data_IF_279522876076
#
_entry.id   IF_279522876076
#
_cell.length_a   1.000
_cell.length_b   1.000
_cell.length_c   1.000
_cell.angle_alpha   90.00
_cell.angle_beta   90.00
_cell.angle_gamma   90.00
#
_symmetry.space_group_name_H-M   'P 1'
#
loop_
_entity.id
_entity.type
_entity.pdbx_description
1 polymer ?
#
# COMPACT_ATOMS: atom_id res chain seq x y z
N UNK A 1 0.44 -15.78 17.06
CA UNK A 1 1.41 -15.93 16.25
C UNK A 1 3.01 -15.32 16.50
N UNK A 2 4.31 -15.42 16.96
CA UNK A 2 5.09 -14.82 17.90
C UNK A 2 6.47 -14.39 16.36
N UNK A 3 7.27 -13.34 16.71
CA UNK A 3 8.30 -12.34 15.55
C UNK A 3 9.27 -14.21 15.27
N UNK A 4 9.65 -13.90 14.28
CA UNK A 4 9.99 -14.86 13.41
C UNK A 4 9.27 -15.37 12.40
N UNK A 5 8.46 -15.97 12.73
CA UNK A 5 7.80 -17.53 12.58
C UNK A 5 7.00 -17.04 10.78
N UNK A 6 6.91 -18.15 9.47
CA UNK A 6 6.81 -17.72 8.60
C UNK A 6 4.77 -17.66 8.94
N UNK A 7 4.30 -17.17 8.10
CA UNK A 7 2.57 -16.86 8.24
C UNK A 7 2.19 -17.04 6.93
N UNK A 8 1.27 -18.14 6.51
CA UNK A 8 -0.12 -17.48 5.54
C UNK A 8 -0.93 -17.06 5.68
N UNK A 9 -1.42 -16.16 4.96
CA UNK A 9 -2.58 -14.66 5.76
C UNK A 9 -3.16 -14.63 4.21
N UNK A 10 -4.67 -15.08 4.73
CA UNK A 10 -5.80 -14.59 3.53
C UNK A 10 -6.00 -13.16 4.03
N UNK A 11 -6.59 -12.31 3.12
CA UNK A 11 -6.88 -10.95 3.83
C UNK A 11 -7.94 -10.55 2.48
N UNK A 12 -8.85 -9.69 2.55
CA UNK A 12 -9.65 -8.73 2.05
C UNK A 12 -9.57 -7.55 2.73
N UNK A 13 -9.12 -6.50 1.62
CA UNK A 13 -8.50 -5.13 1.99
C UNK A 13 -9.90 -3.81 1.08
N UNK A 14 -10.70 -3.46 2.45
CA UNK A 14 -11.91 -2.66 2.24
C UNK A 14 -11.38 -1.04 2.37
N UNK A 15 -11.50 0.31 1.44
CA UNK A 15 -10.96 1.20 1.76
C UNK A 15 -12.09 2.05 1.20
N UNK A 16 -12.94 3.24 1.58
CA UNK A 16 -13.91 3.67 1.73
C UNK A 16 -15.77 3.03 1.14
N UNK A 17 -15.32 1.48 1.38
CA UNK A 17 -16.30 0.92 1.46
C UNK A 17 -16.18 0.32 -0.15
N UNK A 18 -15.02 0.13 -0.55
CA UNK A 18 -14.83 -0.62 -1.81
C UNK A 18 -13.47 -1.51 -1.63
N UNK A 19 -13.60 -2.81 -2.14
CA UNK A 19 -12.24 -4.11 -1.76
C UNK A 19 -11.57 -3.21 -2.80
N UNK A 20 -9.94 -2.78 -2.87
CA UNK A 20 -9.31 -2.63 -3.07
C UNK A 20 -7.93 -3.47 -3.37
N UNK A 21 -7.88 -4.75 -2.78
CA UNK A 21 -7.19 -5.71 -2.71
C UNK A 21 -8.13 -7.12 -1.87
N UNK A 22 -7.12 -8.24 -2.49
CA UNK A 22 -7.47 -9.25 -1.82
C UNK A 22 -6.55 -10.37 -2.20
N UNK A 23 -6.36 -11.95 -0.98
CA UNK A 23 -6.21 -12.47 -1.58
C UNK A 23 -6.68 -13.72 -2.06
N UNK A 24 -8.22 -13.29 -2.10
CA UNK A 24 -9.42 -14.43 -2.47
C UNK A 24 -8.93 -15.05 -4.21
N UNK A 25 -8.87 -16.10 -4.02
CA UNK A 25 -8.87 -16.50 -5.46
C UNK A 25 -7.19 -16.79 -6.00
N UNK A 26 -6.69 -15.89 -4.95
CA UNK A 26 -5.10 -16.18 -5.35
C UNK A 26 -4.47 -17.57 -4.04
N UNK A 27 -3.01 -17.60 -4.19
CA UNK A 27 -2.46 -18.27 -2.90
C UNK A 27 -2.55 -17.03 -1.88
N UNK A 28 -2.30 -17.99 -0.52
CA UNK A 28 -2.15 -17.05 0.58
C UNK A 28 -1.19 -16.18 0.41
N UNK A 29 -1.28 -14.69 1.21
CA UNK A 29 0.07 -13.96 1.51
C UNK A 29 0.66 -14.60 2.16
N UNK A 30 2.15 -14.87 1.98
CA UNK A 30 3.17 -15.82 3.12
C UNK A 30 4.33 -14.17 2.94
N UNK A 31 4.19 -14.05 4.66
CA UNK A 31 5.10 -13.15 5.05
C UNK A 31 5.77 -13.92 6.49
N UNK A 32 7.30 -13.44 7.21
CA UNK A 32 7.11 -13.43 8.22
C UNK A 32 6.83 -12.54 9.46
N UNK A 33 6.50 -12.81 10.88
CA UNK A 33 6.28 -11.89 11.01
C UNK A 33 7.32 -11.42 12.16
N UNK A 34 7.03 -9.61 12.29
CA UNK A 34 8.16 -8.89 12.70
C UNK A 34 9.08 -8.57 11.62
N UNK A 35 9.03 -8.97 10.51
CA UNK A 35 10.10 -8.33 9.44
C UNK A 35 9.89 -7.18 8.92
N UNK A 36 8.69 -6.69 9.03
CA UNK A 36 8.36 -5.50 8.55
C UNK A 36 7.72 -5.57 7.27
N UNK A 37 7.39 -6.83 6.72
CA UNK A 37 6.91 -6.72 5.82
C UNK A 37 5.50 -6.59 5.34
N UNK A 38 4.68 -6.20 6.34
CA UNK A 38 3.84 -5.64 6.42
C UNK A 38 3.70 -4.45 6.70
N UNK A 39 2.81 -3.16 6.53
CA UNK A 39 2.18 -2.25 7.34
C UNK A 39 1.93 -2.50 9.05
N UNK A 40 2.78 -1.66 9.44
CA UNK A 40 3.07 -1.88 11.02
C UNK A 40 1.44 -2.18 12.09
N UNK A 41 0.65 -1.21 11.50
CA UNK A 41 -0.86 -1.98 12.42
C UNK A 41 -1.29 -3.02 12.10
N UNK A 42 -1.45 -3.70 10.55
CA UNK A 42 -1.78 -4.57 10.60
C UNK A 42 -0.84 -5.94 10.94
N UNK A 43 0.32 -6.06 10.98
CA UNK A 43 0.89 -6.79 11.74
C UNK A 43 1.05 -7.06 13.41
N UNK A 44 1.35 -6.12 13.71
CA UNK A 44 0.91 -5.58 15.50
C UNK A 44 -0.39 -6.09 15.84
N UNK A 45 -1.54 -6.38 14.46
CA UNK A 45 -2.86 -6.85 15.21
C UNK A 45 -3.31 -8.26 14.59
N UNK A 46 -1.85 -9.01 13.99
CA UNK A 46 -2.05 -10.66 14.06
C UNK A 46 -0.56 -10.97 14.72
N UNK A 47 -0.43 -10.56 15.96
CA UNK A 47 0.48 -10.81 17.25
C UNK A 47 -0.68 -11.92 17.54
N UNK A 48 -0.17 -13.10 18.09
CA UNK A 48 -0.97 -13.71 19.34
C UNK A 48 -2.29 -14.54 18.35
N UNK A 49 -3.03 -14.29 17.25
CA UNK A 49 -3.24 -15.50 16.64
C UNK A 49 -2.89 -16.17 16.43
N UNK A 50 -3.93 -17.33 16.12
CA UNK A 50 -3.25 -18.82 15.64
C UNK A 50 -3.70 -19.39 13.58
N UNK A 51 -3.60 -20.55 13.32
CA UNK A 51 -3.80 -21.07 12.46
C UNK A 51 -4.98 -21.23 12.61
N UNK A 52 -6.13 -20.97 11.60
CA UNK A 52 -7.62 -20.76 11.39
C UNK A 52 -8.18 -19.33 12.28
N UNK A 53 -7.67 -18.89 12.63
CA UNK A 53 -8.21 -17.28 13.51
C UNK A 53 -8.45 -16.66 12.42
N UNK A 54 -10.00 -15.66 12.13
CA UNK A 54 -10.56 -14.75 11.53
C UNK A 54 -10.40 -13.44 12.27
N UNK A 55 -10.28 -12.48 11.87
CA UNK A 55 -10.03 -10.95 12.28
C UNK A 55 -10.52 -9.92 11.27
N UNK A 56 -11.06 -9.10 12.04
CA UNK A 56 -11.18 -7.71 11.24
C UNK A 56 -10.58 -6.90 12.03
N UNK A 57 -9.77 -5.81 11.11
CA UNK A 57 -8.84 -5.06 11.80
C UNK A 57 -8.69 -3.93 11.15
N UNK A 58 -9.05 -3.06 11.76
CA UNK A 58 -9.13 -1.39 11.11
C UNK A 58 -7.48 -0.71 11.59
N UNK A 59 -6.93 -0.50 10.27
CA UNK A 59 -5.96 0.31 10.72
C UNK A 59 -5.56 1.97 10.17
N UNK A 60 -5.52 2.80 10.99
CA UNK A 60 -5.41 4.36 10.80
C UNK A 60 -4.38 4.26 9.87
N UNK A 61 -4.37 5.54 8.90
CA UNK A 61 -3.44 6.21 8.32
C UNK A 61 -2.13 5.89 8.94
N UNK A 62 -1.45 6.63 9.67
CA UNK A 62 -0.30 6.82 10.54
C UNK A 62 0.21 5.06 11.22
N UNK A 63 -0.34 4.34 10.96
CA UNK A 63 0.14 2.84 11.03
C UNK A 63 -0.17 2.17 9.83
N UNK A 64 -0.60 2.58 8.76
CA UNK A 64 -0.86 1.88 7.32
C UNK A 64 0.34 2.57 6.79
N UNK A 65 0.07 2.92 5.53
CA UNK A 65 0.73 4.04 4.70
C UNK A 65 1.21 5.51 5.04
N UNK A 66 0.79 5.73 5.63
CA UNK A 66 1.13 7.00 6.28
C UNK A 66 -0.25 7.95 6.11
N UNK A 67 -0.29 9.17 6.87
CA UNK A 67 -1.42 10.55 6.27
C UNK A 67 -0.15 10.84 5.11
N UNK A 68 -1.10 11.18 4.14
CA UNK A 68 -1.11 12.14 2.67
C UNK A 68 0.30 13.59 3.21
N UNK A 69 1.31 13.19 3.10
CA UNK A 69 2.31 14.25 2.89
C UNK A 69 2.27 15.13 1.99
N UNK A 70 2.13 16.26 2.30
CA UNK A 70 1.72 17.95 1.30
C UNK A 70 3.07 18.15 0.71
N UNK A 71 4.17 17.41 1.14
CA UNK A 71 5.90 17.76 0.14
C UNK A 71 5.94 16.44 -0.67
N UNK A 72 5.10 15.09 -0.92
CA UNK A 72 5.09 14.39 -1.73
C UNK A 72 4.34 14.78 -2.72
N UNK A 73 3.37 16.09 -3.26
CA UNK A 73 3.70 16.87 -4.70
C UNK A 73 4.10 17.46 -4.95
N UNK A 74 4.57 17.15 -6.08
CA UNK A 74 5.40 17.77 -7.26
C UNK A 74 5.18 18.45 -8.53
N UNK A 75 5.03 19.82 -8.27
CA UNK A 75 5.00 20.34 -9.25
C UNK A 75 5.80 20.33 -10.43
N UNK A 76 5.64 19.95 -11.87
CA UNK A 76 6.60 19.72 -12.80
C UNK A 76 5.94 20.53 -14.23
N UNK A 77 6.76 21.30 -15.06
CA UNK A 77 6.34 21.52 -16.43
C UNK A 77 5.83 20.50 -17.27
N UNK A 78 4.71 20.82 -18.11
CA UNK A 78 4.21 19.73 -19.06
C UNK A 78 4.87 19.78 -20.31
N UNK A 79 6.09 20.55 -20.23
CA UNK A 79 6.85 19.84 -21.27
C UNK A 79 7.82 18.95 -20.87
N UNK A 80 7.79 18.58 -19.87
CA UNK A 80 8.86 17.13 -19.12
C UNK A 80 7.89 15.79 -19.09
N UNK A 81 7.00 15.85 -19.27
CA UNK A 81 5.56 14.87 -19.72
C UNK A 81 6.34 14.35 -20.69
N UNK A 82 5.94 13.51 -21.11
CA UNK A 82 5.62 12.63 -22.35
C UNK A 82 5.09 13.24 -23.31
N UNK A 83 5.55 13.39 -24.73
CA UNK A 83 4.62 14.51 -25.91
C UNK A 83 3.54 13.05 -26.14
N UNK A 84 3.89 12.19 -25.70
CA UNK A 84 2.50 11.32 -26.30
C UNK A 84 1.45 10.93 -25.61
N UNK A 85 1.98 11.87 -23.62
CA UNK A 85 0.37 11.91 -23.19
C UNK A 85 -0.23 12.73 -23.35
N UNK A 86 -1.71 12.42 -22.97
CA UNK A 86 -2.63 13.55 -22.42
C UNK A 86 -2.31 13.37 -21.20
N UNK A 87 -2.12 15.17 -20.38
CA UNK A 87 -2.31 14.10 -18.64
C UNK A 87 -3.55 14.62 -18.16
N UNK A 88 -4.22 13.44 -17.73
CA UNK A 88 -5.60 13.67 -17.15
C UNK A 88 -5.31 13.66 -15.47
N UNK A 89 -6.43 14.08 -15.00
CA UNK A 89 -6.02 14.00 -13.48
C UNK A 89 -6.70 12.57 -12.84
N UNK A 90 -5.73 12.02 -12.14
CA UNK A 90 -6.04 10.72 -11.93
C UNK A 90 -5.23 9.48 -12.89
N UNK A 91 -4.50 9.77 -13.39
CA UNK A 91 -3.77 9.18 -14.12
C UNK A 91 -2.74 9.07 -14.01
N UNK A 92 -2.09 7.18 -13.33
CA UNK A 92 -0.89 7.11 -12.97
C UNK A 92 -0.25 7.28 -14.55
N UNK A 93 1.13 7.77 -13.95
CA UNK A 93 2.57 8.03 -14.28
C UNK A 93 3.87 7.29 -13.91
N UNK A 94 4.61 6.56 -14.68
CA UNK A 94 5.97 6.02 -14.51
C UNK A 94 6.98 7.36 -14.93
N UNK A 95 7.70 7.68 -13.87
CA UNK A 95 9.30 8.25 -14.33
C UNK A 95 10.39 8.09 -13.32
N UNK A 96 11.28 8.56 -13.93
CA UNK A 96 12.87 8.44 -13.67
C UNK A 96 13.19 9.53 -12.37
N UNK A 97 13.57 9.95 -11.76
CA UNK A 97 13.79 10.78 -10.50
C UNK A 97 15.38 10.93 -10.95
N UNK A 98 15.98 12.18 -9.90
CA UNK A 98 16.92 12.49 -10.28
C UNK A 98 18.42 11.89 -10.00
N UNK A 99 17.97 10.55 -9.26
CA UNK A 99 19.02 9.31 -9.00
C UNK A 99 18.94 8.37 -9.60
N UNK A 100 18.01 8.33 -10.76
CA UNK A 100 18.13 7.12 -11.85
C UNK A 100 16.77 6.19 -11.39
N UNK A 101 16.18 6.63 -9.91
CA UNK A 101 15.31 5.75 -9.54
C UNK A 101 14.07 5.31 -10.31
N UNK A 102 13.74 4.37 -10.51
CA UNK A 102 12.04 4.71 -11.33
C UNK A 102 11.59 4.90 -9.98
N UNK A 103 10.08 6.47 -10.08
CA UNK A 103 9.07 6.51 -9.42
C UNK A 103 7.63 6.34 -9.99
N UNK A 104 6.49 5.99 -9.33
CA UNK A 104 5.43 6.39 -9.60
C UNK A 104 4.84 7.46 -8.84
N UNK A 105 4.02 8.23 -9.62
CA UNK A 105 3.22 9.51 -9.37
C UNK A 105 1.60 9.30 -10.19
N UNK A 106 0.91 10.17 -9.75
CA UNK A 106 -0.32 10.02 -10.00
C UNK A 106 -0.64 11.89 -10.09
N UNK A 107 -1.07 11.90 -11.06
CA UNK A 107 -1.18 12.76 -11.50
C UNK A 107 -2.88 13.77 -10.69
N UNK A 108 -2.81 14.81 -9.86
CA UNK A 108 -3.44 15.32 -8.93
C UNK A 108 -4.05 16.44 -9.56
N UNK A 109 -3.33 17.67 -10.36
CA UNK A 109 -4.29 18.61 -10.79
C UNK A 109 -3.63 18.96 -12.47
N UNK A 110 -4.13 18.96 -13.75
CA UNK A 110 -3.64 19.52 -14.89
C UNK A 110 -4.11 21.28 -14.69
N UNK A 111 -2.90 21.62 -15.18
CA UNK A 111 -3.00 23.20 -15.44
C UNK A 111 -2.30 23.45 -16.79
N UNK A 112 -2.39 24.79 -17.41
CA UNK A 112 -2.04 25.25 -18.73
C UNK A 112 -0.53 24.72 -18.80
N UNK A 113 0.45 25.30 -18.12
CA UNK A 113 1.88 25.13 -18.28
C UNK A 113 2.67 24.47 -17.46
N UNK A 114 1.95 24.01 -15.72
CA UNK A 114 2.38 23.06 -15.19
C UNK A 114 1.61 21.90 -14.87
N UNK A 115 1.85 21.00 -14.46
CA UNK A 115 1.17 19.56 -13.72
C UNK A 115 1.56 19.64 -12.23
N UNK A 116 0.69 19.07 -11.21
CA UNK A 116 0.98 18.65 -9.59
C UNK A 116 0.79 16.57 -10.20
N UNK A 117 2.19 16.70 -9.84
CA UNK A 117 2.04 15.00 -9.46
C UNK A 117 1.83 14.69 -8.13
N UNK A 118 1.74 13.57 -7.74
CA UNK A 118 0.87 12.87 -6.37
C UNK A 118 2.13 11.66 -6.36
N UNK A 119 3.34 11.95 -5.17
CA UNK A 119 3.84 10.55 -5.37
C UNK A 119 3.25 10.19 -4.01
N UNK A 120 2.69 10.48 -3.21
CA UNK A 120 2.14 9.87 -2.32
C UNK A 120 1.83 8.64 -2.41
N UNK A 121 1.93 7.32 -1.60
CA UNK A 121 1.15 5.88 -1.85
C UNK A 121 -0.46 6.06 -2.07
N UNK A 122 -1.12 5.19 -3.01
CA UNK A 122 -1.97 5.10 -3.47
C UNK A 122 -3.38 5.28 -1.92
N UNK A 123 -2.93 4.33 -1.36
CA UNK A 123 -3.63 4.43 0.00
C UNK A 123 -3.06 5.45 1.41
N UNK A 124 -1.94 6.48 1.41
CA UNK A 124 -2.17 7.38 2.21
C UNK A 124 -2.90 7.82 2.75
N UNK A 125 -3.25 8.40 3.62
CA UNK A 125 -4.21 9.18 4.47
C UNK A 125 -5.44 8.45 4.61
N UNK A 126 -5.32 7.26 3.92
CA UNK A 126 -7.03 6.72 3.57
C UNK A 126 -6.68 5.56 5.50
N UNK A 127 -8.01 5.31 5.94
CA UNK A 127 -8.30 4.18 6.77
C UNK A 127 -8.51 2.62 6.42
N UNK A 128 -7.63 1.92 6.65
CA UNK A 128 -7.70 0.58 5.80
C UNK A 128 -8.66 -0.59 6.76
N UNK A 129 -9.55 -1.50 6.39
CA UNK A 129 -10.33 -2.26 6.63
C UNK A 129 -10.21 -3.76 6.22
N UNK A 130 -8.75 -4.53 7.17
CA UNK A 130 -8.98 -5.90 6.80
C UNK A 130 -9.19 -6.71 7.55
N UNK A 131 -10.18 -7.49 6.52
CA UNK A 131 -10.75 -9.08 7.01
C UNK A 131 -9.64 -10.18 6.69
N UNK A 132 -8.81 -10.31 8.12
CA UNK A 132 -8.29 -11.41 7.93
C UNK A 132 -8.57 -13.07 8.19
N UNK A 133 -7.80 -13.75 7.81
CA UNK A 133 -7.88 -15.03 8.16
C UNK A 133 -6.46 -15.78 7.85
N UNK A 134 -5.75 -16.27 8.84
CA UNK A 134 -4.89 -16.48 9.40
C UNK A 134 -4.44 -18.42 9.00
N UNK A 135 -4.12 -19.09 7.92
CA UNK A 135 -4.12 -19.81 7.20
C UNK A 135 -3.37 -21.08 7.94
N UNK A 136 -2.17 -20.74 7.98
CA UNK A 136 -0.90 -21.14 8.30
C UNK A 136 -0.13 -20.37 9.65
N UNK A 137 0.82 -20.87 10.37
CA UNK A 137 1.50 -20.36 10.98
C UNK A 137 2.72 -21.67 11.22
N UNK A 138 4.31 -21.48 10.29
CA UNK A 138 5.14 -21.96 10.51
C UNK A 138 5.79 -21.78 11.18
N UNK A 139 6.60 -22.31 12.09
CA UNK A 139 7.83 -21.89 13.05
C UNK A 139 8.77 -21.92 12.00
N UNK A 140 9.73 -20.49 11.81
CA UNK A 140 10.73 -20.13 11.00
C UNK A 140 11.93 -21.21 11.66
N UNK A 141 12.60 -22.16 10.67
CA UNK A 141 13.35 -22.96 10.83
C UNK A 141 14.69 -21.80 11.36
N UNK A 142 15.38 -21.82 12.06
CA UNK A 142 16.29 -20.91 12.96
C UNK A 142 17.36 -20.81 11.74
#
# INVERSE_FOLDING_TARGET
MQDGVAVQLDYTLTVDGEVVDSSKGRSPLSYVQGRGQLIPGLEKQLVGLKAGDTRSITVAPEEGYGPVDPKAFVEVSRAQLPPDIAPEVGQALRGTGPDGQPFRATIFKVGSELVTLDLNHPLAGKTLFFDVTVVDVVPGTG
#
